data_IF_654799453601
#
_entry.id   IF_654799453601
#
_cell.length_a   1.000
_cell.length_b   1.000
_cell.length_c   1.000
_cell.angle_alpha   90.00
_cell.angle_beta   90.00
_cell.angle_gamma   90.00
#
_symmetry.space_group_name_H-M   'P 1'
#
loop_
_entity.id
_entity.type
_entity.pdbx_description
1 polymer ?
#
# COMPACT_ATOMS: atom_id res chain seq x y z
N UNK A 1 4.87 -53.79 -59.90
CA UNK A 1 5.51 -52.58 -59.05
C UNK A 1 4.77 -51.24 -59.17
N UNK A 2 4.93 -50.75 -58.40
CA UNK A 2 5.83 -50.22 -57.19
C UNK A 2 5.26 -49.89 -56.21
N UNK A 3 5.76 -50.48 -54.51
CA UNK A 3 5.12 -50.47 -53.66
C UNK A 3 5.38 -48.78 -53.12
N UNK A 4 4.93 -48.02 -52.34
CA UNK A 4 4.68 -46.46 -52.40
C UNK A 4 4.66 -46.56 -50.75
N UNK A 5 6.11 -46.56 -50.20
CA UNK A 5 6.68 -46.20 -48.67
C UNK A 5 5.89 -45.05 -48.02
N UNK A 6 5.10 -44.91 -47.30
CA UNK A 6 4.26 -43.65 -46.79
C UNK A 6 5.39 -43.72 -45.10
N UNK A 7 6.08 -42.88 -45.12
CA UNK A 7 7.23 -42.47 -43.51
C UNK A 7 6.03 -41.70 -43.08
N UNK A 8 5.81 -41.80 -42.00
CA UNK A 8 5.04 -41.00 -40.93
C UNK A 8 6.37 -39.78 -40.41
N UNK A 9 5.69 -38.66 -40.91
CA UNK A 9 6.38 -37.64 -40.04
C UNK A 9 6.29 -37.12 -39.01
N UNK A 10 6.99 -36.91 -38.38
CA UNK A 10 7.19 -36.33 -36.97
C UNK A 10 6.25 -35.59 -36.58
N UNK A 11 5.42 -35.70 -35.40
CA UNK A 11 4.26 -34.38 -34.68
C UNK A 11 4.51 -34.61 -33.59
N UNK A 12 6.08 -34.40 -32.86
CA UNK A 12 5.46 -34.60 -31.54
C UNK A 12 5.62 -33.34 -30.74
N UNK A 13 3.99 -33.29 -30.89
CA UNK A 13 3.33 -32.31 -30.10
C UNK A 13 4.49 -31.91 -28.63
N UNK A 14 5.55 -31.75 -28.37
CA UNK A 14 6.06 -30.87 -27.11
C UNK A 14 5.26 -29.88 -26.36
N UNK A 15 4.18 -30.48 -25.70
CA UNK A 15 3.33 -29.63 -25.22
C UNK A 15 4.16 -28.91 -23.97
N UNK A 16 4.97 -28.12 -24.44
CA UNK A 16 5.80 -26.99 -23.13
C UNK A 16 4.90 -26.91 -22.17
N UNK A 17 4.55 -27.13 -20.93
CA UNK A 17 3.67 -26.86 -19.85
C UNK A 17 4.72 -25.90 -19.52
N UNK A 18 4.19 -24.24 -19.87
CA UNK A 18 4.88 -22.91 -19.50
C UNK A 18 4.17 -22.62 -18.11
N UNK A 19 5.11 -22.97 -16.43
CA UNK A 19 4.68 -22.43 -15.26
C UNK A 19 4.11 -21.16 -15.74
N UNK A 20 2.70 -20.48 -15.72
CA UNK A 20 2.58 -19.44 -15.30
C UNK A 20 3.23 -18.62 -14.50
N UNK A 21 3.80 -17.84 -14.81
CA UNK A 21 4.05 -17.24 -14.06
C UNK A 21 3.41 -16.33 -13.14
N UNK A 22 2.88 -16.65 -11.96
CA UNK A 22 1.77 -15.88 -11.31
C UNK A 22 2.53 -14.28 -11.00
N UNK A 23 1.71 -13.60 -11.85
CA UNK A 23 2.29 -11.93 -11.75
C UNK A 23 1.66 -11.09 -10.60
N UNK A 24 2.53 -11.35 -9.44
CA UNK A 24 2.42 -10.85 -8.13
C UNK A 24 2.38 -9.17 -8.57
N UNK A 25 0.87 -8.74 -8.33
CA UNK A 25 0.55 -7.11 -8.69
C UNK A 25 1.18 -6.69 -7.39
N UNK A 26 2.05 -6.28 -6.84
CA UNK A 26 2.54 -4.85 -6.02
C UNK A 26 1.79 -4.14 -5.86
N UNK A 27 1.12 -4.33 -4.60
CA UNK A 27 0.20 -2.83 -3.88
C UNK A 27 0.96 -1.97 -3.53
N UNK A 28 0.64 -1.14 -4.17
CA UNK A 28 1.41 0.60 -4.20
C UNK A 28 1.89 0.89 -2.61
N UNK A 29 3.30 1.04 -2.87
CA UNK A 29 4.15 1.70 -2.14
C UNK A 29 5.07 2.43 -1.75
N UNK A 30 4.64 3.54 -1.00
CA UNK A 30 5.61 4.73 -0.80
C UNK A 30 6.66 4.89 0.35
N UNK A 31 7.75 4.83 -0.01
CA UNK A 31 8.97 4.65 1.20
C UNK A 31 9.37 6.01 1.21
N UNK A 32 9.57 6.50 2.44
CA UNK A 32 9.93 7.90 3.17
C UNK A 32 10.90 7.53 4.04
N UNK A 33 12.66 8.28 3.40
CA UNK A 33 13.78 8.16 4.56
C UNK A 33 13.29 9.32 6.00
N UNK A 34 13.82 8.65 6.89
CA UNK A 34 13.54 9.64 8.36
C UNK A 34 14.81 10.73 8.11
N UNK A 35 15.60 10.09 7.63
CA UNK A 35 16.66 11.20 6.91
C UNK A 35 16.42 12.01 6.10
N UNK A 36 15.78 11.91 5.43
CA UNK A 36 15.48 13.27 4.36
C UNK A 36 15.25 14.34 4.83
N UNK A 37 15.71 15.68 4.05
CA UNK A 37 15.32 17.21 4.22
C UNK A 37 14.43 17.37 3.76
N UNK A 38 13.40 16.63 3.45
CA UNK A 38 11.91 16.87 2.26
C UNK A 38 11.13 16.19 3.81
N UNK A 39 10.16 17.46 3.70
CA UNK A 39 9.24 17.32 4.88
C UNK A 39 8.28 16.72 3.90
N UNK A 40 7.79 16.23 2.87
CA UNK A 40 7.16 15.77 2.62
C UNK A 40 7.32 14.95 0.98
N UNK A 41 6.53 13.84 1.39
CA UNK A 41 7.28 12.66 -0.39
C UNK A 41 5.43 12.42 -0.70
N UNK A 42 5.36 12.23 -1.89
CA UNK A 42 4.38 11.63 -2.23
C UNK A 42 4.21 10.14 -3.37
N UNK A 43 3.63 9.55 -3.64
CA UNK A 43 3.11 8.46 -4.97
C UNK A 43 1.77 8.87 -5.31
N UNK A 44 1.77 9.03 -6.56
CA UNK A 44 0.21 8.50 -7.18
C UNK A 44 0.70 7.51 -8.49
N UNK A 45 -0.20 6.73 -8.54
CA UNK A 45 0.32 5.73 -8.93
C UNK A 45 -1.66 4.85 -9.41
N UNK A 46 -2.31 3.65 -10.03
CA UNK A 46 -3.05 3.27 -9.95
C UNK A 46 -3.47 1.46 -9.63
N UNK A 47 -4.56 1.39 -9.32
CA UNK A 47 -4.56 0.23 -8.72
C UNK A 47 -5.57 -0.62 -9.76
N UNK A 48 -5.35 -1.73 -9.58
CA UNK A 48 -6.23 -3.20 -10.49
C UNK A 48 -7.03 -2.99 -11.20
N UNK A 49 -8.28 -2.09 -10.26
CA UNK A 49 -9.53 -1.60 -10.83
C UNK A 49 -9.67 -0.12 -11.67
N UNK A 50 -8.12 0.28 -11.76
CA UNK A 50 -7.97 1.14 -12.56
C UNK A 50 -8.24 2.93 -11.82
N UNK A 51 -8.21 2.48 -10.62
CA UNK A 51 -8.35 3.72 -9.77
C UNK A 51 -6.98 4.36 -9.58
N UNK A 52 -7.56 5.59 -9.52
CA UNK A 52 -5.76 6.29 -9.09
C UNK A 52 -5.72 6.39 -7.34
N UNK A 53 -4.60 6.28 -6.54
CA UNK A 53 -4.14 6.07 -5.65
C UNK A 53 -3.36 7.01 -5.57
N UNK A 54 -3.66 7.81 -4.05
CA UNK A 54 -2.38 8.81 -3.75
C UNK A 54 -1.64 8.06 -2.52
N UNK A 55 -0.78 7.88 -1.96
CA UNK A 55 -0.07 8.17 -1.22
C UNK A 55 0.88 9.25 -0.33
N UNK A 56 0.87 9.64 0.65
CA UNK A 56 1.54 11.03 1.45
C UNK A 56 2.31 10.31 2.66
N UNK A 57 3.30 11.07 2.78
CA UNK A 57 4.05 10.82 3.85
C UNK A 57 4.52 12.54 4.29
N UNK A 58 3.95 13.48 5.16
CA UNK A 58 4.57 14.54 5.36
C UNK A 58 4.97 14.41 7.00
N UNK A 59 6.20 15.46 7.31
CA UNK A 59 7.20 15.10 8.65
C UNK A 59 6.33 16.50 8.85
N UNK A 60 5.43 16.41 10.08
CA UNK A 60 5.14 17.50 11.08
C UNK A 60 5.60 18.30 11.73
N UNK A 61 5.63 19.41 11.95
CA UNK A 61 6.76 20.60 12.50
C UNK A 61 6.39 20.20 13.98
N UNK A 62 7.81 19.92 14.59
CA UNK A 62 8.33 19.55 16.13
C UNK A 62 9.35 20.67 16.64
N UNK A 63 9.07 21.03 17.61
CA UNK A 63 10.45 21.67 19.26
C UNK A 63 11.17 20.84 18.98
N UNK A 64 11.38 19.62 18.66
CA UNK A 64 12.38 18.34 18.42
C UNK A 64 13.28 18.43 17.69
N UNK A 65 14.64 18.81 18.00
CA UNK A 65 16.13 18.57 16.88
C UNK A 65 16.41 17.57 16.25
N UNK A 66 15.78 16.96 16.53
CA UNK A 66 16.06 14.88 16.19
C UNK A 66 15.56 15.19 14.84
N UNK A 67 16.12 14.83 13.37
CA UNK A 67 15.68 14.65 12.21
C UNK A 67 14.88 13.18 11.56
N UNK A 68 15.11 12.45 12.85
CA UNK A 68 14.33 11.17 12.80
C UNK A 68 13.53 11.01 13.84
N UNK A 69 13.27 12.06 14.67
CA UNK A 69 12.44 11.45 15.80
C UNK A 69 11.21 13.01 15.44
N UNK A 70 9.84 12.16 15.34
CA UNK A 70 9.24 13.47 14.99
C UNK A 70 7.70 12.44 14.72
N UNK A 71 6.08 13.21 14.62
CA UNK A 71 5.21 12.85 14.16
C UNK A 71 5.28 13.54 12.76
N UNK A 72 4.51 12.04 11.94
CA UNK A 72 4.75 12.10 10.06
C UNK A 72 2.85 11.71 10.48
N UNK A 73 2.62 12.27 9.44
CA UNK A 73 1.17 12.52 9.27
C UNK A 73 1.24 11.59 7.12
N UNK A 74 -0.03 10.20 7.56
CA UNK A 74 0.32 9.17 7.08
C UNK A 74 -1.02 9.78 5.89
N UNK A 75 -1.12 9.07 4.54
CA UNK A 75 -2.55 9.39 3.84
C UNK A 75 -2.66 8.32 2.78
N UNK A 76 -3.52 7.76 2.70
CA UNK A 76 -3.72 7.15 1.47
C UNK A 76 -5.18 7.56 0.83
N UNK A 77 -5.37 7.59 -0.38
CA UNK A 77 -6.47 7.70 -1.18
C UNK A 77 -6.92 7.06 -2.70
N UNK A 78 -7.98 6.28 -1.96
CA UNK A 78 -8.29 5.95 -2.91
C UNK A 78 -9.47 6.89 -3.75
N UNK A 79 -9.07 7.39 -5.07
CA UNK A 79 -9.80 8.16 -5.93
C UNK A 79 -11.36 8.10 -5.98
N UNK A 80 -12.54 9.20 -5.39
CA UNK A 80 -13.77 8.24 -5.93
C UNK A 80 -13.92 7.63 -4.51
N UNK A 81 -13.62 7.02 -3.92
CA UNK A 81 -13.85 6.01 -3.13
C UNK A 81 -13.52 6.71 -1.36
N UNK A 82 -12.62 6.80 -0.85
CA UNK A 82 -12.06 7.47 0.10
C UNK A 82 -10.82 7.67 0.47
N UNK A 83 -10.46 8.99 1.48
CA UNK A 83 -9.33 8.78 1.91
C UNK A 83 -9.12 8.89 3.29
N UNK A 84 -7.99 8.18 3.81
CA UNK A 84 -7.48 7.55 5.34
C UNK A 84 -6.63 8.19 5.52
N UNK A 85 -6.53 8.78 6.79
CA UNK A 85 -5.16 9.69 7.42
C UNK A 85 -4.93 9.84 8.95
N UNK A 86 -3.62 9.28 8.98
CA UNK A 86 -3.27 9.48 10.68
C UNK A 86 -2.25 9.87 10.51
N UNK A 87 -1.81 10.23 11.92
CA UNK A 87 -0.26 10.47 12.58
C UNK A 87 0.59 8.86 13.07
N UNK A 88 1.67 9.31 12.68
CA UNK A 88 2.73 8.00 13.65
C UNK A 88 3.52 9.04 14.35
N UNK A 89 3.71 9.02 15.71
CA UNK A 89 4.98 9.26 16.49
C UNK A 89 6.16 8.50 16.48
N UNK A 90 7.22 8.93 16.12
CA UNK A 90 8.27 7.79 15.79
C UNK A 90 9.85 8.73 16.73
N UNK A 91 10.33 7.76 17.88
CA UNK A 91 11.59 7.99 18.73
C UNK A 91 12.43 8.05 17.75
N UNK A 92 13.63 8.40 18.93
CA UNK A 92 14.98 8.50 17.96
C UNK A 92 15.88 6.86 18.15
N UNK A 93 14.99 5.71 18.09
CA UNK A 93 15.15 4.48 18.09
C UNK A 93 14.70 3.85 16.99
N UNK A 94 14.10 4.71 16.06
CA UNK A 94 13.17 4.49 14.69
C UNK A 94 12.08 3.24 15.26
N UNK A 95 11.32 3.56 16.39
CA UNK A 95 9.96 3.15 16.69
C UNK A 95 8.56 4.08 16.91
N UNK A 96 7.79 3.44 16.59
CA UNK A 96 6.51 3.84 16.28
C UNK A 96 6.21 3.93 18.13
N UNK A 97 5.81 5.49 18.58
CA UNK A 97 5.80 5.26 20.33
C UNK A 97 4.07 5.47 20.07
N UNK A 98 3.05 6.07 18.93
CA UNK A 98 1.48 6.57 19.30
C UNK A 98 1.38 7.09 17.83
N UNK A 99 -0.18 6.54 17.96
CA UNK A 99 -0.52 6.72 16.69
C UNK A 99 -1.84 7.95 17.33
N UNK A 100 -2.39 8.57 16.34
CA UNK A 100 -3.11 10.26 16.49
C UNK A 100 -4.18 10.24 15.44
N UNK A 101 -5.12 11.41 15.54
CA UNK A 101 -5.86 12.47 14.64
C UNK A 101 -5.62 11.04 13.42
N UNK A 102 -6.75 9.97 13.57
CA UNK A 102 -7.05 9.37 12.61
C UNK A 102 -8.58 10.41 12.08
N UNK A 103 -8.34 9.96 10.86
CA UNK A 103 -9.18 10.90 9.93
C UNK A 103 -9.71 9.67 8.69
N UNK A 104 -11.10 9.76 8.51
CA UNK A 104 -11.60 8.68 7.53
C UNK A 104 -12.89 9.77 6.93
N UNK A 105 -12.92 9.90 5.61
CA UNK A 105 -13.55 9.85 4.77
C UNK A 105 -13.75 9.69 3.68
N UNK A 106 -15.27 9.06 3.62
CA UNK A 106 -16.35 8.65 2.70
C UNK A 106 -16.18 9.76 1.16
N UNK A 107 -15.73 9.62 -0.09
CA UNK A 107 -16.11 10.01 -0.95
C UNK A 107 -17.26 9.39 -1.99
N UNK A 108 -17.59 7.80 -1.38
CA UNK A 108 -18.39 6.90 -2.10
C UNK A 108 -19.08 6.62 -0.82
N UNK A 109 -20.79 6.63 -0.46
CA UNK A 109 -21.52 5.89 0.44
C UNK A 109 -20.93 6.45 1.54
N UNK A 110 -20.51 5.73 2.86
CA UNK A 110 -20.25 6.01 4.78
C UNK A 110 -19.26 5.13 5.10
N UNK A 111 -18.26 5.83 5.97
CA UNK A 111 -17.58 4.98 7.29
C UNK A 111 -18.42 4.52 7.85
N UNK A 112 -18.59 2.86 8.19
CA UNK A 112 -19.41 2.38 9.55
C UNK A 112 -18.48 1.67 10.31
N UNK A 113 -17.38 1.59 10.56
CA UNK A 113 -16.23 1.04 11.85
C UNK A 113 -15.00 1.56 11.23
N UNK A 114 -14.16 1.84 12.59
CA UNK A 114 -12.70 2.26 12.36
C UNK A 114 -11.72 1.78 13.20
N UNK A 115 -10.80 1.48 13.32
CA UNK A 115 -9.42 1.10 14.18
C UNK A 115 -8.39 1.94 14.00
N UNK A 116 -8.23 2.15 14.68
CA UNK A 116 -6.38 2.05 14.56
C UNK A 116 -5.43 1.82 15.29
N UNK A 117 -4.26 1.09 14.92
CA UNK A 117 -4.00 0.31 16.22
C UNK A 117 -2.29 0.84 15.50
N UNK A 118 -1.34 0.56 16.63
CA UNK A 118 0.12 0.35 16.66
C UNK A 118 1.05 -0.40 17.51
N UNK A 119 1.65 -1.30 16.83
CA UNK A 119 3.26 -1.40 17.84
C UNK A 119 4.36 -0.83 17.33
N UNK A 120 5.36 -1.47 17.88
CA UNK A 120 6.49 -0.59 17.93
C UNK A 120 7.33 -0.05 16.11
N UNK A 121 6.89 -1.17 15.62
CA UNK A 121 7.19 -1.15 14.07
C UNK A 121 6.31 -1.62 12.60
N UNK A 122 5.25 -1.53 13.33
CA UNK A 122 3.15 -1.16 12.01
C UNK A 122 2.55 -0.24 13.03
N UNK A 123 1.78 0.33 12.50
CA UNK A 123 0.97 0.88 12.42
C UNK A 123 -0.23 0.50 11.44
N UNK A 124 -1.38 0.52 11.63
CA UNK A 124 -2.72 -0.44 10.75
C UNK A 124 -3.99 0.56 11.08
N UNK A 125 -4.40 1.27 10.17
CA UNK A 125 -5.80 1.53 10.18
C UNK A 125 -6.56 0.98 9.62
N UNK A 126 -7.81 0.46 10.16
CA UNK A 126 -8.74 -0.52 9.26
C UNK A 126 -9.96 0.14 9.10
N UNK A 127 -10.69 0.08 8.18
CA UNK A 127 -12.33 0.32 8.17
C UNK A 127 -13.48 0.00 7.14
N UNK A 128 -14.24 0.07 7.49
CA UNK A 128 -15.14 -0.57 7.03
C UNK A 128 -15.98 0.39 5.53
N UNK A 129 -16.89 0.37 4.44
CA UNK A 129 -16.75 1.34 3.79
C UNK A 129 -17.96 0.64 3.51
N UNK A 130 -19.57 1.30 3.47
CA UNK A 130 -20.74 0.73 2.99
C UNK A 130 -20.81 1.59 1.59
N UNK A 131 -21.27 1.20 0.54
CA UNK A 131 -21.81 2.00 -0.95
C UNK A 131 -22.97 1.23 -1.70
N UNK A 132 -24.35 1.65 -0.95
CA UNK A 132 -25.30 0.98 -1.48
C UNK A 132 -25.39 -0.20 -0.12
N UNK A 133 -25.88 -1.62 -0.84
CA UNK A 133 -25.67 -2.70 -0.31
C UNK A 133 -24.24 -3.80 -0.20
N UNK A 134 -23.23 -3.11 -0.75
CA UNK A 134 -22.07 -3.45 -0.68
C UNK A 134 -21.22 -2.83 -0.01
N UNK A 135 -20.54 -3.75 1.22
CA UNK A 135 -19.43 -2.82 2.56
C UNK A 135 -18.17 -3.98 1.96
N UNK A 136 -17.23 -2.95 2.19
CA UNK A 136 -15.34 -3.15 1.61
C UNK A 136 -15.18 -2.90 2.59
N UNK A 137 -14.21 -3.62 3.16
CA UNK A 137 -12.60 -3.36 3.91
C UNK A 137 -11.82 -2.54 3.61
N UNK A 138 -11.20 -1.75 4.31
CA UNK A 138 -10.60 -0.71 3.62
C UNK A 138 -9.29 -0.77 4.53
N UNK A 139 -7.90 -0.52 4.29
CA UNK A 139 -6.78 -0.51 4.97
C UNK A 139 -5.49 0.31 4.71
N UNK A 140 -4.68 0.95 5.69
CA UNK A 140 -4.08 1.71 5.53
C UNK A 140 -2.74 1.68 6.63
N UNK A 141 -1.85 0.63 5.99
CA UNK A 141 -0.66 -0.01 7.16
C UNK A 141 0.39 1.09 6.63
N UNK A 142 0.81 1.51 7.97
CA UNK A 142 2.78 2.20 7.96
C UNK A 142 3.77 1.02 8.84
N UNK A 143 4.30 0.71 7.86
CA UNK A 143 5.36 0.40 8.86
C UNK A 143 7.36 0.75 8.96
N UNK A 144 7.65 0.91 9.86
CA UNK A 144 8.80 1.40 10.07
C UNK A 144 10.07 -0.19 10.18
N UNK A 145 11.09 0.33 9.03
CA UNK A 145 12.43 -0.40 9.31
C UNK A 145 13.81 0.08 8.40
N UNK A 146 14.74 0.33 9.56
CA UNK A 146 16.17 0.74 8.58
C UNK A 146 15.78 2.06 8.65
N UNK A 147 15.05 2.98 9.91
CA UNK A 147 15.40 4.27 8.92
C UNK A 147 14.33 5.02 8.01
N UNK A 148 13.71 4.16 7.93
CA UNK A 148 12.29 4.42 6.88
C UNK A 148 10.90 4.00 6.98
N UNK A 149 9.91 4.81 6.65
CA UNK A 149 8.60 4.78 6.85
C UNK A 149 8.04 4.21 5.32
N UNK A 150 7.48 3.15 5.70
CA UNK A 150 6.91 3.00 4.37
C UNK A 150 5.05 2.58 4.61
N UNK A 151 4.36 3.05 3.81
CA UNK A 151 3.04 3.50 3.60
C UNK A 151 2.26 1.88 2.70
N UNK A 152 1.76 1.34 2.78
CA UNK A 152 0.59 0.40 1.91
C UNK A 152 -0.74 0.67 2.52
#
# INVERSE_FOLDING_TARGET
>A
MKKLFFVPFIFLCFLFALPAAAQTVEEPELVYDLASDSPYEQLITVDEEGNEVILTIEKLPSFRANLAAGTYRVSKTSAGNWTASYNVTVNSRNQFTGTSNLSLVAHRGSITSSSLTHTSTKATCTFKQKAGIITTNGSVVTTISNGKLVVK
#
